data_IF_069782123271
#
_entry.id   IF_069782123271
#
_cell.length_a   1.000
_cell.length_b   1.000
_cell.length_c   1.000
_cell.angle_alpha   90.00
_cell.angle_beta   90.00
_cell.angle_gamma   90.00
#
_symmetry.space_group_name_H-M   'P 1'
#
loop_
_entity.id
_entity.type
_entity.pdbx_description
1 polymer ?
#
# COMPACT_ATOMS: atom_id res chain seq x y z
N UNK A 1 -6.24 28.13 -17.03
CA UNK A 1 -6.84 27.90 -15.86
C UNK A 1 -5.62 27.78 -14.67
N UNK A 2 -6.55 28.55 -12.94
CA UNK A 2 -5.99 28.33 -12.18
C UNK A 2 -5.23 26.71 -11.88
N UNK A 3 -3.89 26.67 -11.54
CA UNK A 3 -3.53 25.45 -11.03
C UNK A 3 -3.96 25.01 -9.74
N UNK A 4 -4.39 23.67 -9.39
CA UNK A 4 -4.94 23.00 -8.50
C UNK A 4 -3.96 22.80 -7.05
N UNK A 5 -4.47 23.35 -6.22
CA UNK A 5 -3.93 23.23 -5.02
C UNK A 5 -3.78 22.03 -4.31
N UNK A 6 -2.86 21.17 -3.98
CA UNK A 6 -2.14 19.94 -3.21
C UNK A 6 -1.32 20.50 -1.99
N UNK A 7 -1.75 19.59 -1.02
CA UNK A 7 -0.97 20.63 -0.10
C UNK A 7 -0.25 18.82 0.68
N UNK A 8 1.17 18.47 1.13
CA UNK A 8 1.99 17.56 2.00
C UNK A 8 2.61 18.21 2.82
N UNK A 9 2.48 17.63 3.59
CA UNK A 9 3.29 17.38 5.23
C UNK A 9 4.57 16.85 5.29
N UNK A 10 5.87 16.97 4.95
CA UNK A 10 7.07 15.73 5.30
C UNK A 10 8.38 16.39 6.32
N UNK A 11 8.65 15.71 6.45
CA UNK A 11 10.41 15.53 7.02
C UNK A 11 10.93 15.29 6.19
N UNK A 12 12.72 15.32 6.11
CA UNK A 12 13.45 14.50 5.72
C UNK A 12 13.33 13.34 5.37
N UNK A 13 12.80 12.62 6.75
CA UNK A 13 12.73 11.17 6.63
C UNK A 13 11.86 10.38 5.84
N UNK A 14 10.74 11.61 5.53
CA UNK A 14 9.86 10.83 4.48
C UNK A 14 9.92 11.44 3.05
N UNK A 15 11.17 12.11 2.83
CA UNK A 15 11.24 12.70 1.55
C UNK A 15 10.89 12.00 0.25
N UNK A 16 11.70 10.48 0.64
CA UNK A 16 11.46 9.90 -0.33
C UNK A 16 10.04 8.77 -0.57
N UNK A 17 9.50 9.12 0.40
CA UNK A 17 7.66 8.40 0.45
C UNK A 17 7.04 9.71 -0.24
N UNK A 18 6.98 10.76 0.01
CA UNK A 18 6.74 11.99 -0.81
C UNK A 18 6.72 12.07 -2.33
N UNK A 19 8.49 11.57 -2.18
CA UNK A 19 8.60 11.63 -4.10
C UNK A 19 7.51 10.63 -4.61
N UNK A 20 7.44 9.63 -4.23
CA UNK A 20 6.78 8.44 -4.36
C UNK A 20 5.07 9.00 -4.54
N UNK A 21 4.97 9.42 -3.69
CA UNK A 21 3.21 9.76 -3.78
C UNK A 21 3.09 10.89 -5.39
N UNK A 22 4.01 12.28 -5.20
CA UNK A 22 3.91 12.93 -5.95
C UNK A 22 4.57 12.47 -7.37
N UNK A 23 4.46 11.42 -7.59
CA UNK A 23 5.01 10.21 -8.92
C UNK A 23 3.88 9.71 -9.29
N UNK A 24 3.21 9.42 -8.03
CA UNK A 24 1.67 8.54 -8.29
C UNK A 24 0.86 9.77 -9.07
N UNK A 25 0.49 10.66 -8.44
CA UNK A 25 -0.47 11.80 -8.24
C UNK A 25 -0.36 12.59 -9.93
N UNK A 26 1.57 12.95 -9.96
CA UNK A 26 1.55 13.30 -11.22
C UNK A 26 1.63 12.69 -12.58
N UNK A 27 1.35 11.26 -12.50
CA UNK A 27 0.99 10.20 -13.34
C UNK A 27 -0.05 10.49 -14.08
N UNK A 28 -1.16 10.67 -13.43
CA UNK A 28 -2.99 11.27 -13.77
C UNK A 28 -3.19 12.36 -13.98
N UNK A 29 -2.40 13.48 -13.06
CA UNK A 29 -2.53 15.19 -13.43
C UNK A 29 -1.53 15.89 -13.27
N UNK A 30 -2.39 17.02 -14.06
CA UNK A 30 -1.35 18.24 -14.52
C UNK A 30 -1.80 19.42 -13.91
N UNK A 31 -1.13 20.06 -13.87
CA UNK A 31 -1.12 21.78 -13.60
C UNK A 31 -1.48 21.57 -12.36
N UNK A 32 -0.69 21.01 -11.58
CA UNK A 32 -0.95 21.31 -9.67
C UNK A 32 0.02 22.11 -9.43
N UNK A 33 -0.09 23.10 -8.13
CA UNK A 33 0.78 23.74 -7.03
C UNK A 33 0.48 22.82 -5.78
N UNK A 34 2.06 22.06 -5.65
CA UNK A 34 2.68 21.57 -4.63
C UNK A 34 2.73 22.03 -3.67
N UNK A 35 2.16 22.27 -2.64
CA UNK A 35 2.59 23.10 -1.46
C UNK A 35 3.14 21.78 -0.49
N UNK A 36 4.77 21.79 -0.14
CA UNK A 36 5.33 20.78 1.15
C UNK A 36 5.24 21.63 2.14
N UNK A 37 4.56 21.57 3.19
CA UNK A 37 4.56 21.94 5.12
C UNK A 37 5.89 21.22 5.30
N UNK A 38 7.15 22.15 5.32
CA UNK A 38 8.12 20.75 5.84
C UNK A 38 9.35 21.36 7.08
N UNK A 39 10.19 20.93 7.51
CA UNK A 39 11.26 21.85 8.66
C UNK A 39 12.10 21.57 7.71
N UNK A 40 12.56 20.91 7.09
CA UNK A 40 14.27 20.18 6.67
C UNK A 40 14.69 19.69 5.43
N UNK A 41 13.55 19.80 4.83
CA UNK A 41 14.30 19.79 3.02
C UNK A 41 14.36 20.10 2.59
N UNK A 42 15.79 19.50 1.82
CA UNK A 42 16.52 20.55 0.80
C UNK A 42 15.86 21.67 0.03
N UNK A 43 16.93 22.68 0.26
CA UNK A 43 16.24 23.57 -0.82
C UNK A 43 16.60 22.64 -2.71
N UNK A 44 17.71 22.18 -3.00
CA UNK A 44 17.98 22.15 -4.01
C UNK A 44 17.12 20.75 -4.52
N UNK A 45 16.35 19.97 -3.52
CA UNK A 45 15.35 19.05 -3.60
C UNK A 45 14.12 19.74 -4.57
N UNK A 46 13.70 21.08 -4.15
CA UNK A 46 12.64 21.66 -4.10
C UNK A 46 13.07 22.31 -6.03
N UNK A 47 14.26 22.86 -6.12
CA UNK A 47 14.79 23.03 -7.28
C UNK A 47 14.63 22.03 -8.50
N UNK A 48 15.25 20.72 -7.98
CA UNK A 48 15.18 19.61 -9.11
C UNK A 48 13.94 19.37 -9.09
N UNK A 49 12.55 19.18 -8.39
CA UNK A 49 11.26 18.89 -8.75
C UNK A 49 10.33 19.88 -9.34
N UNK A 50 11.08 21.25 -9.31
CA UNK A 50 10.49 22.57 -10.23
C UNK A 50 10.98 22.45 -11.57
N UNK A 51 11.99 21.58 -11.45
CA UNK A 51 12.65 21.57 -12.93
C UNK A 51 11.86 20.42 -13.48
N UNK A 52 11.50 19.70 -12.86
CA UNK A 52 10.78 18.07 -13.49
C UNK A 52 9.33 18.52 -14.13
N UNK A 53 8.76 19.37 -13.22
CA UNK A 53 7.17 19.32 -12.78
C UNK A 53 6.52 20.36 -14.02
N UNK A 54 7.64 21.35 -14.25
CA UNK A 54 7.55 22.14 -15.70
C UNK A 54 6.79 21.02 -16.67
N UNK A 55 7.44 20.06 -17.20
CA UNK A 55 6.56 19.49 -18.56
C UNK A 55 4.99 19.03 -17.88
N UNK A 56 4.39 18.85 -16.92
CA UNK A 56 3.49 18.71 -16.69
C UNK A 56 2.33 20.52 -16.40
N UNK A 57 3.19 21.25 -16.58
CA UNK A 57 2.50 23.01 -15.93
C UNK A 57 2.18 22.67 -14.92
N UNK A 58 3.34 22.19 -13.85
CA UNK A 58 3.21 21.87 -12.21
C UNK A 58 4.37 23.00 -11.86
N UNK A 59 4.09 22.75 -10.17
CA UNK A 59 5.55 23.39 -9.64
C UNK A 59 4.97 23.02 -8.48
N UNK A 60 6.42 23.29 -7.40
CA UNK A 60 6.08 22.90 -6.03
C UNK A 60 6.76 23.69 -5.40
N UNK A 61 6.24 24.35 -4.14
CA UNK A 61 6.44 25.15 -3.54
C UNK A 61 6.81 24.72 -2.03
N UNK A 62 8.07 25.36 -1.38
CA UNK A 62 8.50 25.35 -0.29
C UNK A 62 8.08 26.47 1.02
N UNK A 63 7.44 25.71 1.92
CA UNK A 63 6.68 26.33 2.84
C UNK A 63 7.12 25.23 4.52
N UNK A 64 8.22 26.22 4.09
CA UNK A 64 9.33 26.24 5.74
C UNK A 64 8.57 26.39 7.08
N UNK A 65 8.28 25.63 7.58
CA UNK A 65 7.46 25.39 9.01
C UNK A 65 8.67 25.85 10.73
N UNK A 66 8.13 26.41 11.08
CA UNK A 66 8.95 26.51 12.01
C UNK A 66 8.38 25.29 13.70
N UNK A 67 9.06 24.24 14.06
CA UNK A 67 8.45 23.58 14.72
C UNK A 67 8.59 24.41 16.31
N UNK A 68 9.13 24.87 16.74
CA UNK A 68 8.99 25.40 18.06
C UNK A 68 7.57 25.48 18.69
N UNK A 69 6.68 25.93 17.64
CA UNK A 69 5.32 26.24 18.61
C UNK A 69 4.40 24.71 18.65
N UNK A 70 4.69 23.71 18.15
CA UNK A 70 4.54 22.23 18.16
C UNK A 70 5.16 21.50 19.53
N UNK A 71 6.35 21.46 19.52
CA UNK A 71 7.54 20.93 20.58
C UNK A 71 6.84 20.84 22.23
N UNK A 72 5.81 21.44 22.15
CA UNK A 72 4.97 21.39 24.01
C UNK A 72 4.14 20.23 23.68
N UNK A 73 3.46 19.76 22.33
CA UNK A 73 2.43 18.90 21.76
C UNK A 73 3.23 17.43 22.47
N UNK A 74 2.36 16.41 22.72
CA UNK A 74 2.63 14.69 22.64
C UNK A 74 2.28 14.27 21.51
N UNK A 75 3.41 13.17 20.95
CA UNK A 75 3.44 12.19 20.03
C UNK A 75 2.14 11.70 20.01
N UNK A 76 1.17 11.10 19.45
CA UNK A 76 1.14 9.66 20.36
C UNK A 76 1.65 8.20 19.91
N UNK A 77 2.78 8.17 18.93
CA UNK A 77 3.69 6.96 18.81
C UNK A 77 5.07 7.81 18.41
N UNK A 78 5.86 7.13 18.47
CA UNK A 78 7.32 6.88 18.12
C UNK A 78 7.75 7.91 16.36
N UNK A 79 6.50 6.85 15.68
CA UNK A 79 6.71 6.91 14.22
C UNK A 79 5.65 8.30 13.65
N UNK A 80 5.65 9.08 14.68
CA UNK A 80 4.35 10.40 14.06
C UNK A 80 5.78 11.50 14.70
N UNK A 81 5.43 12.45 13.51
CA UNK A 81 6.57 12.89 13.79
C UNK A 81 5.35 14.84 13.81
N UNK A 82 5.95 16.46 14.57
CA UNK A 82 5.06 17.14 14.32
C UNK A 82 4.93 18.02 13.67
N UNK A 83 5.05 17.23 12.21
CA UNK A 83 4.47 17.66 10.62
C UNK A 83 3.06 17.42 10.58
N UNK A 84 2.65 16.66 11.39
CA UNK A 84 1.62 16.15 11.22
C UNK A 84 0.34 17.44 11.76
N UNK A 85 0.97 18.52 12.95
CA UNK A 85 0.12 19.50 12.66
C UNK A 85 0.41 20.42 12.24
N UNK A 86 1.11 20.45 10.78
CA UNK A 86 1.35 21.65 9.95
C UNK A 86 0.06 21.65 9.34
N UNK A 87 -0.37 20.92 8.99
CA UNK A 87 -2.19 20.48 8.51
C UNK A 87 -2.89 21.95 8.64
N UNK A 88 -2.84 22.49 10.18
CA UNK A 88 -3.88 23.41 10.60
C UNK A 88 -3.20 24.99 9.97
N UNK A 89 -1.88 24.89 9.71
CA UNK A 89 -1.61 26.30 8.79
C UNK A 89 -1.46 26.25 7.74
N UNK A 90 -2.22 25.12 6.88
CA UNK A 90 -2.74 25.31 4.92
C UNK A 90 -3.38 26.89 4.92
N UNK A 91 -4.48 27.17 5.67
CA UNK A 91 -5.66 28.33 4.80
C UNK A 91 -4.14 29.21 4.95
N UNK A 92 -3.43 29.78 5.95
CA UNK A 92 -2.06 30.58 6.03
C UNK A 92 -1.61 30.33 5.25
N UNK A 93 -1.12 29.11 4.33
CA UNK A 93 0.23 29.31 3.82
C UNK A 93 -0.25 28.82 1.98
N UNK A 94 -1.76 28.76 1.51
CA UNK A 94 -2.09 28.27 0.25
C UNK A 94 -2.69 29.62 -0.18
N UNK A 95 -3.03 29.79 -0.94
CA UNK A 95 -3.61 31.14 -2.18
C UNK A 95 -5.02 30.64 -2.87
N UNK A 96 -4.66 29.40 -3.27
CA UNK A 96 -5.85 28.91 -3.61
C UNK A 96 -6.87 28.53 -2.51
N UNK A 97 -8.74 29.12 -2.94
CA UNK A 97 -9.64 28.34 -2.34
C UNK A 97 -9.83 27.16 -1.79
N UNK A 98 -9.68 26.43 -2.71
CA UNK A 98 -10.37 24.49 -2.59
C UNK A 98 -9.00 23.81 -2.57
N UNK A 99 -8.30 23.14 -1.56
CA UNK A 99 -7.29 22.70 -1.36
C UNK A 99 -7.62 21.34 -0.79
N UNK A 100 -6.98 20.72 -1.62
CA UNK A 100 -6.59 19.03 -1.02
C UNK A 100 -5.48 19.18 -0.63
N UNK A 101 -5.59 18.64 0.84
CA UNK A 101 -4.46 18.17 1.39
C UNK A 101 -4.17 16.27 1.74
N UNK A 102 -2.92 15.87 1.67
CA UNK A 102 -2.84 14.29 0.73
C UNK A 102 -1.63 14.21 2.00
N UNK A 103 -1.76 12.76 2.87
CA UNK A 103 -0.52 12.13 3.71
C UNK A 103 0.67 11.56 2.32
N UNK A 104 2.01 11.50 3.00
CA UNK A 104 2.56 10.84 2.44
C UNK A 104 3.12 9.36 1.72
N UNK A 105 2.33 8.68 2.78
CA UNK A 105 2.05 7.10 2.58
C UNK A 105 0.57 7.24 1.76
N UNK A 106 0.36 8.10 0.63
CA UNK A 106 -1.07 7.44 -0.34
C UNK A 106 -0.30 7.07 -1.51
N UNK A 107 -0.74 6.29 -2.52
CA UNK A 107 -0.67 5.75 -3.86
C UNK A 107 -1.77 6.16 -4.52
N UNK A 108 -2.12 7.33 -5.80
CA UNK A 108 -2.75 7.98 -6.66
C UNK A 108 -2.75 6.90 -7.75
N UNK A 109 -4.22 6.58 -7.96
CA UNK A 109 -4.36 6.13 -9.31
C UNK A 109 -5.25 6.48 -10.62
N UNK A 110 -6.03 7.49 -9.85
CA UNK A 110 -6.78 8.15 -10.98
C UNK A 110 -6.60 10.02 -11.23
N UNK A 111 -7.42 10.47 -11.76
CA UNK A 111 -6.95 11.84 -11.54
C UNK A 111 -8.36 12.33 -10.15
N UNK A 112 -7.71 13.52 -9.75
CA UNK A 112 -7.91 13.75 -8.26
C UNK A 112 -9.07 15.02 -8.44
N UNK A 113 -9.54 15.10 -9.74
CA UNK A 113 -9.94 16.94 -10.72
C UNK A 113 -11.32 17.19 -9.83
N UNK A 114 -12.12 15.92 -9.87
CA UNK A 114 -13.20 16.13 -8.98
C UNK A 114 -13.50 16.33 -7.86
N UNK A 115 -12.49 16.17 -6.91
CA UNK A 115 -12.68 17.03 -5.34
C UNK A 115 -12.17 17.97 -5.10
N UNK A 116 -11.84 18.69 -6.27
CA UNK A 116 -11.84 20.20 -6.55
C UNK A 116 -13.44 20.98 -6.66
N UNK A 117 -14.08 20.03 -7.25
CA UNK A 117 -15.29 20.79 -7.95
C UNK A 117 -16.71 19.85 -7.01
N UNK A 118 -16.61 19.61 -5.84
CA UNK A 118 -17.23 18.78 -5.17
C UNK A 118 -18.06 19.73 -4.22
N UNK A 119 -19.19 19.78 -3.91
CA UNK A 119 -20.00 20.72 -3.12
C UNK A 119 -20.04 20.13 -1.69
N UNK A 120 -19.27 20.36 -0.61
CA UNK A 120 -19.15 20.49 0.47
C UNK A 120 -20.48 20.68 1.21
N UNK A 121 -21.73 20.94 0.54
CA UNK A 121 -22.91 20.73 1.34
C UNK A 121 -23.11 22.58 2.44
N UNK A 122 -22.16 23.45 2.54
CA UNK A 122 -21.92 24.67 3.29
C UNK A 122 -20.92 23.76 4.19
N UNK A 123 -20.59 22.63 4.43
CA UNK A 123 -18.99 22.07 5.80
C UNK A 123 -17.85 22.72 5.04
N UNK A 124 -16.77 23.02 5.79
CA UNK A 124 -15.70 23.33 5.93
C UNK A 124 -14.26 22.50 5.20
N UNK A 125 -14.88 21.18 5.49
CA UNK A 125 -14.12 20.21 5.43
C UNK A 125 -14.76 18.69 4.88
N UNK A 126 -14.23 18.52 4.04
CA UNK A 126 -14.66 17.18 3.21
C UNK A 126 -13.67 15.69 3.19
N UNK A 127 -13.87 14.83 4.05
CA UNK A 127 -13.01 13.38 4.20
C UNK A 127 -13.58 12.17 3.95
N UNK A 128 -12.67 11.08 4.26
CA UNK A 128 -13.81 9.54 3.98
C UNK A 128 -13.79 9.20 5.54
N UNK A 129 -14.56 8.36 5.80
CA UNK A 129 -14.46 7.98 7.30
C UNK A 129 -13.36 7.01 7.40
N UNK A 130 -12.90 7.23 8.92
CA UNK A 130 -11.72 5.77 9.16
C UNK A 130 -12.62 4.89 9.86
N UNK A 131 -12.76 3.84 8.68
CA UNK A 131 -13.13 2.65 8.64
C UNK A 131 -12.17 1.28 9.28
N UNK A 132 -11.12 1.04 9.81
CA UNK A 132 -10.14 0.47 10.62
C UNK A 132 -10.33 0.53 11.70
N UNK A 133 -10.91 1.63 12.70
CA UNK A 133 -10.61 2.23 13.52
C UNK A 133 -12.10 2.37 13.98
N UNK A 134 -12.34 1.83 15.28
CA UNK A 134 -13.71 2.02 15.88
C UNK A 134 -14.07 3.35 16.42
N UNK A 135 -13.37 4.25 15.84
CA UNK A 135 -13.73 5.81 16.36
C UNK A 135 -14.73 6.20 15.34
N UNK A 136 -15.91 6.58 15.83
CA UNK A 136 -16.68 7.57 14.63
C UNK A 136 -15.86 8.67 14.28
N UNK A 137 -15.60 8.81 13.17
CA UNK A 137 -15.14 9.91 11.94
C UNK A 137 -14.25 9.82 11.27
N UNK A 138 -13.48 10.44 10.76
CA UNK A 138 -13.25 10.14 9.31
C UNK A 138 -10.93 10.35 9.50
N UNK A 139 -10.57 10.08 8.35
CA UNK A 139 -9.45 9.99 8.71
C UNK A 139 -8.75 10.80 8.00
N UNK A 140 -7.66 11.34 8.43
CA UNK A 140 -7.20 12.68 8.28
C UNK A 140 -6.37 12.95 7.12
N UNK A 141 -5.95 11.66 6.27
CA UNK A 141 -4.90 11.59 5.54
C UNK A 141 -5.35 12.53 3.85
N UNK A 142 -6.83 12.50 3.54
CA UNK A 142 -7.18 13.30 2.71
C UNK A 142 -8.63 14.04 3.44
N UNK A 143 -7.69 15.11 2.83
CA UNK A 143 -8.94 16.65 2.80
C UNK A 143 -9.31 17.26 2.09
N UNK A 144 -10.63 17.57 1.86
CA UNK A 144 -11.06 18.25 0.64
C UNK A 144 -11.09 19.93 1.61
N UNK A 145 -10.32 21.02 1.61
CA UNK A 145 -10.50 22.37 2.52
C UNK A 145 -11.01 23.01 1.76
N UNK A 146 -12.10 23.62 2.32
CA UNK A 146 -12.88 24.80 1.94
C UNK A 146 -12.33 26.61 2.78
N UNK A 147 -11.04 26.57 2.27
CA UNK A 147 -9.97 27.87 2.60
C UNK A 147 -10.85 29.35 3.39
N UNK A 148 -11.68 29.92 2.26
CA UNK A 148 -13.21 30.54 3.10
C UNK A 148 -13.69 30.52 4.32
N UNK A 149 -14.19 29.32 4.61
CA UNK A 149 -14.92 28.87 5.22
C UNK A 149 -13.82 28.66 6.67
N UNK A 150 -12.92 28.19 6.24
CA UNK A 150 -11.56 28.02 7.31
C UNK A 150 -11.32 29.27 8.34
N UNK A 151 -11.18 30.67 7.34
CA UNK A 151 -10.92 31.68 7.84
C UNK A 151 -11.96 32.36 8.60
N UNK A 152 -13.51 32.41 7.80
CA UNK A 152 -14.58 32.74 8.70
C UNK A 152 -15.03 32.46 10.25
N UNK A 153 -14.80 30.94 9.97
CA UNK A 153 -14.12 30.17 11.31
C UNK A 153 -13.11 30.43 12.57
N UNK A 154 -11.43 30.45 11.70
CA UNK A 154 -10.95 31.00 12.48
C UNK A 154 -10.99 29.56 12.90
N UNK A 155 -10.50 28.56 12.24
CA UNK A 155 -10.15 27.27 12.88
C UNK A 155 -8.96 27.11 12.62
N UNK A 156 -7.99 27.62 12.29
CA UNK A 156 -6.29 27.06 12.68
C UNK A 156 -6.29 27.46 14.44
N UNK A 157 -6.85 28.64 14.54
CA UNK A 157 -6.63 28.98 15.98
C UNK A 157 -7.50 28.06 17.41
N UNK A 158 -8.59 27.75 16.53
CA UNK A 158 -9.53 27.15 17.24
C UNK A 158 -8.63 25.53 17.46
N UNK A 159 -8.00 24.92 16.44
CA UNK A 159 -7.32 23.91 16.44
C UNK A 159 -6.09 24.05 17.67
N UNK A 160 -5.26 24.73 17.59
CA UNK A 160 -4.09 24.84 17.98
C UNK A 160 -4.38 25.07 19.80
N UNK A 161 -6.04 25.31 20.15
CA UNK A 161 -6.11 25.85 21.18
C UNK A 161 -6.58 24.46 21.91
N UNK A 162 -7.79 23.58 20.91
CA UNK A 162 -7.97 22.20 21.20
C UNK A 162 -6.61 21.40 21.40
N UNK A 163 -6.04 21.44 20.98
CA UNK A 163 -4.59 20.78 20.93
C UNK A 163 -3.99 20.81 21.93
N UNK A 164 -3.56 22.43 22.65
CA UNK A 164 -3.13 22.54 23.61
C UNK A 164 -4.42 21.90 25.36
N UNK A 165 -4.99 21.54 25.00
CA UNK A 165 -6.39 21.14 26.37
C UNK A 165 -6.35 19.44 26.06
N UNK A 166 -6.24 19.17 24.52
CA UNK A 166 -6.48 17.62 24.55
C UNK A 166 -5.52 16.73 23.98
N UNK A 167 -4.37 17.24 23.67
CA UNK A 167 -3.30 16.36 22.96
C UNK A 167 -3.04 14.97 23.80
N UNK A 168 -3.28 14.80 24.70
CA UNK A 168 -3.06 14.07 25.45
C UNK A 168 -3.90 12.90 25.96
N UNK A 169 -5.10 13.59 25.48
CA UNK A 169 -6.14 12.78 25.35
C UNK A 169 -7.24 11.96 24.34
N UNK A 170 -6.67 12.37 22.92
CA UNK A 170 -6.80 12.01 21.25
C UNK A 170 -6.18 11.56 21.16
N UNK A 171 -5.58 10.83 19.77
CA UNK A 171 -4.81 10.32 18.87
C UNK A 171 -4.19 11.43 17.68
N UNK A 172 -3.34 12.11 18.38
CA UNK A 172 -2.39 13.17 17.05
C UNK A 172 -3.55 14.13 17.12
N UNK A 173 -3.30 15.00 15.40
CA UNK A 173 -3.97 15.67 15.01
C UNK A 173 -5.15 15.28 14.45
N UNK A 174 -5.52 13.99 13.85
CA UNK A 174 -6.53 13.06 13.37
C UNK A 174 -7.70 13.60 14.55
N UNK A 175 -7.53 13.28 15.82
CA UNK A 175 -8.22 13.22 16.84
C UNK A 175 -8.59 14.26 17.33
N UNK A 176 -7.52 15.94 17.40
CA UNK A 176 -8.39 17.13 17.70
C UNK A 176 -8.86 17.53 16.41
N UNK A 177 -8.83 17.20 15.01
CA UNK A 177 -9.92 17.23 13.42
C UNK A 177 -10.83 16.62 13.79
N UNK A 178 -11.20 15.33 14.35
CA UNK A 178 -12.34 14.74 14.96
C UNK A 178 -13.09 15.48 16.33
N UNK A 179 -12.54 15.80 16.83
CA UNK A 179 -13.08 16.57 17.92
C UNK A 179 -13.36 17.73 17.82
N UNK A 180 -12.85 18.97 16.75
CA UNK A 180 -13.52 20.00 16.32
C UNK A 180 -14.39 19.96 14.97
N UNK A 181 -14.23 18.87 13.81
CA UNK A 181 -15.01 19.13 13.30
C UNK A 181 -16.74 18.19 13.64
N UNK A 182 -16.27 17.25 14.59
CA UNK A 182 -17.09 16.12 14.92
C UNK A 182 -18.23 15.48 14.17
N UNK A 183 -19.76 15.82 14.10
CA UNK A 183 -20.66 15.68 13.13
C UNK A 183 -20.52 16.77 11.37
N UNK A 184 -19.74 17.69 11.67
CA UNK A 184 -19.62 18.88 10.97
C UNK A 184 -19.27 18.82 9.66
N UNK A 185 -18.80 17.45 8.70
CA UNK A 185 -17.87 17.36 7.89
C UNK A 185 -18.95 16.63 6.40
N UNK A 186 -18.04 16.91 5.82
CA UNK A 186 -18.49 16.36 4.18
C UNK A 186 -17.92 14.84 4.16
N UNK A 187 -18.67 13.37 3.69
CA UNK A 187 -18.61 12.43 3.40
C UNK A 187 -18.02 12.39 2.42
N UNK A 188 -16.64 12.17 1.75
CA UNK A 188 -16.47 11.71 0.75
C UNK A 188 -16.33 10.02 0.42
N UNK A 189 -16.91 9.36 -0.79
CA UNK A 189 -16.95 7.95 -1.48
C UNK A 189 -15.51 7.08 -0.49
N UNK A 190 -15.13 6.34 -0.20
CA UNK A 190 -14.28 5.38 0.31
C UNK A 190 -13.64 5.37 -0.71
N UNK A 191 -13.44 5.35 -1.84
CA UNK A 191 -12.73 5.23 -3.36
C UNK A 191 -11.30 6.26 -3.08
N UNK A 192 -11.73 7.35 -2.74
CA UNK A 192 -10.71 8.20 -1.96
C UNK A 192 -9.72 8.60 -1.13
N UNK A 193 -9.97 7.53 -0.53
CA UNK A 193 -9.70 7.06 0.83
C UNK A 193 -9.09 5.66 1.73
N UNK A 194 -9.30 4.79 0.78
CA UNK A 194 -8.93 3.15 0.84
C UNK A 194 -7.54 3.15 1.96
N UNK A 195 -7.88 2.82 2.85
CA UNK A 195 -7.15 2.55 4.38
C UNK A 195 -6.89 1.51 4.09
N UNK A 196 -5.58 0.77 4.18
CA UNK A 196 -4.82 -0.51 3.91
C UNK A 196 -3.18 -0.54 5.20
N UNK A 197 -3.10 -1.96 5.03
CA UNK A 197 -2.55 -2.05 6.23
C UNK A 197 -2.61 -2.42 7.66
N UNK A 198 -4.39 -2.47 7.90
CA UNK A 198 -4.69 -3.19 8.96
C UNK A 198 -4.98 -4.55 8.64
N UNK A 199 -5.20 -5.09 7.34
CA UNK A 199 -5.83 -6.17 7.34
C UNK A 199 -5.90 -7.75 8.10
N UNK A 200 -4.42 -7.42 8.53
CA UNK A 200 -4.68 -8.82 9.78
C UNK A 200 -5.41 -8.43 10.76
N UNK A 201 -5.71 -7.16 11.16
CA UNK A 201 -6.06 -7.26 12.70
C UNK A 201 -7.81 -6.79 12.20
N UNK A 202 -8.04 -6.39 11.37
CA UNK A 202 -9.51 -6.65 10.78
C UNK A 202 -9.80 -7.81 10.25
N UNK A 203 -8.66 -8.70 9.78
CA UNK A 203 -9.31 -10.32 9.82
C UNK A 203 -9.74 -11.01 11.01
N UNK A 204 -8.72 -10.39 11.91
CA UNK A 204 -8.87 -11.58 13.66
C UNK A 204 -9.75 -11.14 14.22
N UNK A 205 -9.99 -9.66 14.43
CA UNK A 205 -10.55 -8.84 15.25
C UNK A 205 -11.97 -8.04 14.53
N UNK A 206 -11.99 -7.59 13.60
CA UNK A 206 -12.56 -6.79 12.72
C UNK A 206 -13.65 -7.57 11.68
N UNK A 207 -13.92 -6.85 10.67
CA UNK A 207 -14.87 -7.31 9.50
C UNK A 207 -14.01 -6.97 8.23
N UNK A 208 -13.52 -8.22 8.25
CA UNK A 208 -12.63 -8.22 7.00
C UNK A 208 -13.66 -8.10 5.55
N UNK A 209 -14.76 -8.67 5.43
CA UNK A 209 -15.49 -8.80 4.51
C UNK A 209 -15.84 -7.05 4.03
N UNK A 210 -15.66 -6.34 4.69
CA UNK A 210 -16.06 -5.20 4.21
C UNK A 210 -14.35 -4.38 3.26
N UNK A 211 -13.82 -5.10 3.45
CA UNK A 211 -12.55 -5.18 2.79
C UNK A 211 -12.59 -6.11 1.49
N UNK A 212 -13.04 -6.95 1.03
CA UNK A 212 -13.56 -8.01 0.30
C UNK A 212 -14.43 -7.58 -0.63
N UNK A 213 -15.37 -6.66 -0.20
CA UNK A 213 -16.38 -6.06 -0.73
C UNK A 213 -15.79 -4.61 -2.11
N UNK A 214 -14.55 -4.49 -1.63
CA UNK A 214 -14.01 -3.63 -2.83
C UNK A 214 -13.57 -4.31 -3.91
N UNK A 215 -14.27 -4.03 -4.83
CA UNK A 215 -13.73 -4.83 -6.33
C UNK A 215 -12.79 -4.03 -7.37
N UNK A 216 -11.60 -3.75 -7.86
CA UNK A 216 -11.04 -3.17 -8.53
C UNK A 216 -10.08 -2.16 -7.68
N UNK A 217 -9.48 -0.87 -8.17
CA UNK A 217 -8.62 -0.52 -7.91
C UNK A 217 -9.18 0.61 -7.48
N UNK A 218 -9.45 1.63 -6.10
CA UNK A 218 -9.60 2.73 -5.48
C UNK A 218 -8.97 4.12 -6.50
N UNK A 219 -9.25 5.53 -6.24
CA UNK A 219 -8.97 6.04 -6.53
C UNK A 219 -7.66 6.43 -5.57
N UNK A 220 -7.56 6.61 -4.30
CA UNK A 220 -6.20 6.98 -3.52
C UNK A 220 -6.15 5.43 -2.39
N UNK A 221 -4.98 4.93 -2.31
CA UNK A 221 -4.94 3.95 -1.17
C UNK A 221 -4.07 4.61 -0.32
N UNK A 222 -4.19 4.36 0.74
CA UNK A 222 -3.64 5.06 1.96
C UNK A 222 -2.85 3.64 2.99
N UNK A 223 -2.09 3.79 2.92
CA UNK A 223 -1.33 2.86 3.71
C UNK A 223 -0.85 3.30 5.30
N UNK A 224 -2.09 3.30 6.19
CA UNK A 224 -2.57 4.07 7.29
C UNK A 224 -1.50 3.32 8.81
N UNK A 225 -1.61 2.10 9.12
CA UNK A 225 -0.98 1.44 9.64
C UNK A 225 0.38 1.38 9.65
N UNK A 226 0.88 1.07 10.93
CA UNK A 226 2.74 0.60 10.63
C UNK A 226 3.32 -0.27 9.93
N UNK A 227 2.33 -1.32 9.26
CA UNK A 227 2.74 -2.40 8.14
C UNK A 227 2.93 -1.58 7.13
N UNK A 228 3.99 -0.82 6.73
CA UNK A 228 3.97 0.24 5.78
C UNK A 228 4.66 -0.74 4.66
N UNK A 229 4.34 -0.79 2.99
CA UNK A 229 4.72 -1.68 1.89
C UNK A 229 6.29 -1.16 2.49
N UNK A 230 7.18 0.06 2.16
CA UNK A 230 8.69 -0.19 2.90
C UNK A 230 9.17 -1.07 4.28
N UNK A 231 8.20 -0.92 4.49
CA UNK A 231 9.24 -1.55 6.18
C UNK A 231 9.00 -3.36 6.56
N UNK A 232 7.69 -3.97 5.70
CA UNK A 232 7.55 -4.98 6.44
C UNK A 232 7.14 -5.87 5.08
N UNK A 233 7.07 -7.26 5.30
CA UNK A 233 7.53 -8.43 4.31
C UNK A 233 5.70 -9.02 4.69
N UNK A 234 5.26 -8.36 5.34
CA UNK A 234 3.84 -9.07 5.65
C UNK A 234 2.71 -8.93 4.50
N UNK A 235 1.53 -9.17 4.83
CA UNK A 235 0.74 -9.17 3.72
C UNK A 235 0.02 -7.62 3.78
N UNK A 236 -0.16 -6.52 3.18
CA UNK A 236 -0.79 -5.46 2.81
C UNK A 236 -1.09 -5.01 1.41
N UNK A 237 -1.93 -4.78 1.14
CA UNK A 237 -3.16 -4.79 -0.18
C UNK A 237 -2.06 -3.60 -0.81
N UNK A 238 -2.42 -3.95 -2.25
CA UNK A 238 -1.73 -3.12 -3.16
C UNK A 238 -0.31 -2.69 -2.48
N UNK A 239 0.79 -3.30 -1.55
CA UNK A 239 1.99 -3.07 -1.51
C UNK A 239 2.96 -2.75 -2.88
N UNK A 240 2.38 -3.45 -3.86
CA UNK A 240 2.94 -3.70 -4.97
C UNK A 240 2.98 -2.30 -6.21
N UNK A 241 2.06 -1.80 -5.81
CA UNK A 241 1.70 -0.04 -6.52
C UNK A 241 2.30 0.82 -5.63
N UNK A 242 3.01 0.78 -4.65
CA UNK A 242 4.06 1.64 -3.96
C UNK A 242 5.31 1.81 -4.28
N UNK A 243 6.00 -0.07 -4.72
CA UNK A 243 7.07 -0.44 -5.20
C UNK A 243 6.88 -0.12 -6.57
N UNK A 244 5.82 0.10 -7.21
CA UNK A 244 5.44 0.26 -9.08
C UNK A 244 6.21 1.99 -9.18
N UNK A 245 5.37 2.38 -8.35
CA UNK A 245 5.53 4.23 -8.52
C UNK A 245 7.45 5.03 -7.90
N UNK A 246 7.71 3.73 -6.35
CA UNK A 246 8.73 3.89 -6.43
C UNK A 246 10.13 3.77 -7.20
N UNK A 247 9.91 2.77 -8.13
CA UNK A 247 11.08 2.30 -8.84
C UNK A 247 11.00 2.97 -10.16
N UNK A 248 9.88 3.69 -10.46
CA UNK A 248 9.96 4.88 -11.59
C UNK A 248 10.61 5.89 -11.39
N UNK A 249 11.35 5.91 -12.99
CA UNK A 249 11.66 7.58 -12.90
C UNK A 249 10.91 8.45 -13.44
N UNK A 250 11.15 9.64 -13.02
CA UNK A 250 10.58 10.76 -13.48
C UNK A 250 10.39 11.23 -15.21
N UNK A 251 11.44 10.89 -15.73
CA UNK A 251 10.96 10.73 -16.74
C UNK A 251 10.07 9.67 -17.62
N UNK A 252 10.46 8.21 -16.78
CA UNK A 252 9.15 6.97 -17.04
C UNK A 252 7.52 7.93 -17.00
N UNK A 253 7.26 8.40 -15.97
CA UNK A 253 6.24 9.40 -15.56
C UNK A 253 5.82 10.48 -16.51
N UNK A 254 6.64 11.53 -16.54
CA UNK A 254 6.92 12.09 -17.71
C UNK A 254 5.89 11.92 -19.25
N UNK A 255 6.70 11.04 -19.57
CA UNK A 255 7.34 10.57 -21.28
C UNK A 255 6.07 9.04 -21.12
N UNK A 256 5.85 8.30 -20.64
CA UNK A 256 5.09 7.52 -20.48
C UNK A 256 3.61 7.15 -20.01
N UNK A 257 3.42 8.60 -19.69
CA UNK A 257 2.16 8.78 -18.88
C UNK A 257 0.65 7.81 -19.54
N UNK A 258 1.03 8.27 -21.00
CA UNK A 258 -0.73 7.18 -21.85
C UNK A 258 -0.17 5.85 -21.39
N UNK A 259 0.47 5.41 -21.17
CA UNK A 259 1.09 3.81 -21.16
C UNK A 259 1.02 3.32 -19.33
N UNK A 260 1.55 4.09 -18.65
CA UNK A 260 1.46 3.99 -17.44
C UNK A 260 0.16 3.49 -16.84
N UNK A 261 -1.02 3.41 -17.27
CA UNK A 261 -2.30 2.90 -17.18
C UNK A 261 -1.97 1.20 -17.25
N UNK A 262 -1.89 0.93 -18.44
CA UNK A 262 -1.33 -0.55 -18.94
C UNK A 262 -0.04 -1.39 -18.34
N UNK A 263 0.99 -0.54 -18.19
CA UNK A 263 1.54 -0.98 -17.44
C UNK A 263 1.49 -1.27 -15.81
N UNK A 264 0.66 -0.30 -15.60
CA UNK A 264 -0.16 -0.59 -13.79
C UNK A 264 -0.96 -1.92 -13.81
N UNK A 265 -1.81 -1.74 -15.15
CA UNK A 265 -2.85 -3.19 -14.81
C UNK A 265 -1.85 -4.49 -14.88
N UNK A 266 -0.84 -4.13 -15.87
CA UNK A 266 -0.12 -5.33 -16.25
C UNK A 266 0.67 -5.86 -14.83
N UNK A 267 1.43 -5.09 -14.08
CA UNK A 267 1.63 -4.75 -12.92
C UNK A 267 1.15 -5.93 -11.99
N UNK A 268 0.12 -4.73 -11.59
CA UNK A 268 -1.28 -5.65 -10.79
C UNK A 268 -2.04 -7.03 -11.20
N UNK A 269 -1.93 -6.81 -12.93
CA UNK A 269 -2.33 -7.92 -13.23
C UNK A 269 -1.46 -8.63 -13.14
N UNK A 270 -1.85 -10.32 -12.01
CA UNK A 270 -0.79 -11.11 -11.06
C UNK A 270 -0.27 -11.59 -12.42
N UNK A 271 0.54 -12.98 -12.07
CA UNK A 271 1.46 -13.91 -12.57
C UNK A 271 0.14 -14.59 -13.18
N UNK A 272 0.60 -15.44 -13.85
CA UNK A 272 -0.65 -16.12 -14.83
C UNK A 272 -1.52 -17.23 -13.80
N UNK A 273 0.12 -17.73 -12.85
CA UNK A 273 -0.22 -19.16 -12.29
C UNK A 273 0.20 -18.80 -10.74
N UNK A 274 -0.15 -19.63 -9.80
CA UNK A 274 0.67 -19.53 -8.19
C UNK A 274 0.82 -20.79 -7.69
N UNK A 275 2.22 -21.02 -7.00
CA UNK A 275 2.85 -22.31 -6.48
C UNK A 275 2.48 -21.66 -4.80
N UNK A 276 3.00 -22.90 -4.03
CA UNK A 276 3.33 -22.76 -2.75
C UNK A 276 4.24 -23.59 -2.62
N UNK A 277 4.95 -23.10 -1.38
CA UNK A 277 5.57 -24.27 -0.49
C UNK A 277 5.86 -23.50 0.99
N UNK A 278 5.04 -24.56 1.94
CA UNK A 278 5.14 -24.41 3.45
C UNK A 278 6.78 -25.04 3.75
N UNK A 279 7.43 -24.14 4.79
CA UNK A 279 8.55 -24.48 5.01
C UNK A 279 9.25 -23.88 6.53
N UNK A 280 9.91 -24.79 7.21
CA UNK A 280 10.63 -23.73 8.34
C UNK A 280 12.21 -24.42 8.10
N UNK A 281 12.62 -24.28 6.61
CA UNK A 281 14.54 -24.55 6.49
C UNK A 281 14.91 -23.38 5.61
N UNK A 282 15.99 -23.26 6.01
CA UNK A 282 16.84 -22.26 4.88
C UNK A 282 17.02 -22.79 3.36
N UNK A 283 17.31 -24.32 3.13
CA UNK A 283 17.60 -24.92 2.13
C UNK A 283 16.22 -25.74 1.37
N UNK A 284 15.25 -25.21 0.48
CA UNK A 284 14.44 -25.76 -0.37
C UNK A 284 14.79 -26.70 -1.97
N UNK A 285 14.31 -27.82 -1.82
CA UNK A 285 14.98 -28.44 -2.76
C UNK A 285 14.81 -27.88 -4.22
N UNK A 286 15.66 -28.20 -4.73
CA UNK A 286 15.23 -27.50 -6.52
C UNK A 286 14.34 -26.32 -6.69
N UNK A 287 14.41 -25.84 -5.54
CA UNK A 287 13.83 -24.43 -5.83
C UNK A 287 14.41 -23.50 -6.37
N UNK A 288 15.81 -22.98 -7.09
CA UNK A 288 16.00 -22.12 -8.14
C UNK A 288 16.18 -22.72 -9.27
N UNK A 289 15.83 -23.92 -9.44
CA UNK A 289 15.81 -24.31 -11.19
C UNK A 289 13.84 -24.08 -11.04
N UNK A 290 13.10 -24.49 -10.20
CA UNK A 290 11.73 -24.35 -10.25
C UNK A 290 11.65 -22.57 -11.05
N UNK A 291 12.67 -21.91 -10.39
CA UNK A 291 11.62 -20.68 -10.54
C UNK A 291 12.81 -19.82 -11.72
N UNK A 292 13.26 -20.95 -12.70
CA UNK A 292 13.96 -20.54 -13.75
C UNK A 292 13.25 -21.05 -14.67
N UNK A 293 12.83 -22.46 -14.31
CA UNK A 293 11.99 -22.97 -15.51
C UNK A 293 10.43 -22.26 -15.81
N UNK A 294 10.27 -22.12 -14.44
CA UNK A 294 8.65 -21.82 -14.35
C UNK A 294 8.61 -20.19 -14.04
N UNK A 295 8.91 -19.38 -15.16
CA UNK A 295 9.03 -17.68 -15.10
C UNK A 295 7.74 -16.98 -14.72
N UNK A 296 6.66 -17.78 -15.90
CA UNK A 296 5.17 -17.43 -15.39
C UNK A 296 4.22 -17.91 -13.61
N UNK A 297 5.03 -18.42 -13.52
CA UNK A 297 4.45 -18.82 -12.19
C UNK A 297 5.00 -18.27 -10.65
N UNK A 298 4.20 -17.47 -10.02
CA UNK A 298 4.52 -16.81 -8.74
C UNK A 298 4.64 -18.32 -7.66
N UNK A 299 5.88 -18.21 -7.65
CA UNK A 299 6.26 -19.38 -6.47
C UNK A 299 5.90 -18.49 -4.94
N UNK A 300 4.98 -18.94 -4.09
CA UNK A 300 5.08 -18.27 -2.31
C UNK A 300 5.91 -19.08 -1.62
N UNK A 301 6.42 -18.78 -1.08
CA UNK A 301 7.32 -19.62 0.11
C UNK A 301 7.04 -18.80 2.01
N UNK A 302 6.34 -19.69 2.43
CA UNK A 302 5.53 -19.09 3.69
C UNK A 302 6.28 -20.12 4.75
N UNK A 303 7.25 -19.39 6.06
CA UNK A 303 7.78 -20.06 6.95
C UNK A 303 7.46 -19.20 8.57
N UNK A 304 7.44 -19.88 9.55
CA UNK A 304 7.06 -19.22 10.73
C UNK A 304 8.46 -18.58 11.00
N UNK A 305 9.69 -18.80 10.36
CA UNK A 305 10.85 -18.19 10.61
C UNK A 305 10.96 -17.67 10.15
N UNK A 306 12.59 -16.94 10.21
CA UNK A 306 13.21 -16.40 9.37
C UNK A 306 13.29 -17.08 8.65
N UNK A 307 13.89 -16.85 6.83
CA UNK A 307 14.61 -17.12 6.15
C UNK A 307 16.41 -16.68 6.11
N UNK A 308 16.94 -17.79 5.59
CA UNK A 308 18.51 -17.55 5.59
C UNK A 308 18.73 -17.17 4.66
N UNK A 309 20.13 -16.94 4.46
CA UNK A 309 21.05 -16.36 3.22
C UNK A 309 20.80 -16.71 2.10
N UNK A 310 20.72 -18.30 1.86
CA UNK A 310 20.47 -18.83 1.15
C UNK A 310 19.29 -18.66 0.18
N UNK A 311 18.03 -18.61 0.97
CA UNK A 311 16.50 -18.56 0.21
C UNK A 311 16.87 -17.23 -0.27
N UNK A 312 16.98 -16.24 0.91
CA UNK A 312 16.93 -14.47 0.21
C UNK A 312 17.63 -14.37 -0.84
N UNK A 313 18.76 -15.22 -1.10
CA UNK A 313 19.45 -14.29 -2.20
C UNK A 313 18.80 -14.86 -3.57
N UNK A 314 17.76 -16.07 -3.14
CA UNK A 314 16.73 -16.36 -4.84
C UNK A 314 15.96 -15.01 -5.34
N UNK A 315 15.71 -14.07 -3.84
CA UNK A 315 14.80 -12.67 -4.02
C UNK A 315 15.29 -11.95 -5.81
N UNK A 316 16.75 -12.46 -6.13
CA UNK A 316 16.70 -11.82 -7.45
C UNK A 316 15.89 -12.43 -8.99
N UNK A 317 14.95 -13.66 -8.16
CA UNK A 317 14.04 -14.11 -9.36
C UNK A 317 12.87 -13.26 -9.16
N UNK A 318 12.13 -12.65 -9.97
CA UNK A 318 11.04 -12.08 -9.78
C UNK A 318 9.45 -12.77 -9.60
N UNK A 319 9.86 -13.65 -9.84
CA UNK A 319 9.06 -14.81 -9.61
C UNK A 319 8.89 -15.09 -7.81
N UNK A 320 9.66 -14.69 -7.01
CA UNK A 320 9.42 -15.90 -5.81
C UNK A 320 9.23 -14.99 -4.63
N UNK A 321 8.17 -14.96 -3.69
CA UNK A 321 7.53 -14.33 -2.92
C UNK A 321 8.34 -14.99 -1.78
N UNK A 322 8.35 -14.33 -0.77
CA UNK A 322 8.94 -14.66 0.46
C UNK A 322 8.08 -14.19 1.54
N UNK A 323 7.71 -14.88 2.63
CA UNK A 323 6.74 -14.65 3.26
C UNK A 323 7.38 -15.16 4.80
N UNK A 324 8.33 -14.40 5.66
CA UNK A 324 8.49 -14.93 6.83
C UNK A 324 7.71 -14.63 8.03
N UNK A 325 7.55 -15.58 8.88
CA UNK A 325 6.87 -15.15 10.39
C UNK A 325 5.45 -14.56 9.70
N UNK A 326 5.05 -15.45 8.68
CA UNK A 326 3.46 -15.53 8.29
C UNK A 326 2.80 -15.21 9.18
N UNK A 327 1.20 -14.72 8.90
CA UNK A 327 0.02 -14.81 9.65
C UNK A 327 -1.20 -15.85 9.31
N UNK A 328 -2.15 -15.85 9.69
CA UNK A 328 -3.14 -16.59 9.01
C UNK A 328 -3.97 -16.20 7.74
N UNK A 329 -3.67 -14.97 7.81
CA UNK A 329 -4.60 -13.57 6.26
C UNK A 329 -3.84 -14.13 5.82
N UNK A 330 -2.28 -13.50 5.73
CA UNK A 330 -1.14 -14.04 4.62
C UNK A 330 -1.00 -15.99 3.68
N UNK A 331 -1.28 -16.71 5.04
CA UNK A 331 -1.81 -17.75 4.16
C UNK A 331 -3.27 -18.37 3.38
N UNK A 332 -4.17 -17.32 4.29
CA UNK A 332 -5.22 -17.59 3.56
C UNK A 332 -5.38 -16.85 1.95
N UNK A 333 -4.65 -15.68 2.05
CA UNK A 333 -4.53 -14.89 0.64
C UNK A 333 -3.76 -15.46 -0.29
N UNK A 334 -3.02 -16.51 -0.03
CA UNK A 334 -2.18 -16.93 -0.73
C UNK A 334 -2.74 -18.39 -1.54
N UNK A 335 -3.67 -19.15 -0.20
CA UNK A 335 -4.52 -20.14 -0.60
C UNK A 335 -5.38 -20.12 -1.61
N UNK A 336 -6.14 -18.71 -1.26
CA UNK A 336 -7.47 -18.48 -2.42
C UNK A 336 -6.68 -18.21 -3.86
N UNK A 337 -5.49 -17.77 -4.32
CA UNK A 337 -4.80 -18.00 -5.65
C UNK A 337 -4.17 -18.77 -6.22
N UNK A 338 -4.01 -19.94 -5.46
CA UNK A 338 -3.31 -20.95 -5.54
C UNK A 338 -3.44 -22.49 -6.55
N UNK A 339 -2.84 -22.75 -8.10
CA UNK A 339 -3.25 -23.46 -8.89
C UNK A 339 -2.18 -24.36 -8.33
N UNK A 340 -0.94 -24.59 -7.85
CA UNK A 340 -0.29 -25.99 -7.20
C UNK A 340 0.10 -26.08 -6.21
N UNK A 341 0.57 -26.70 -5.18
CA UNK A 341 1.29 -27.15 -4.21
C UNK A 341 2.35 -28.12 -4.28
N UNK A 342 3.66 -27.42 -4.05
CA UNK A 342 5.11 -27.48 -4.02
C UNK A 342 5.33 -28.35 -2.78
N UNK A 343 5.32 -29.20 -2.22
CA UNK A 343 5.87 -30.38 -1.56
C UNK A 343 7.48 -30.63 -1.72
N UNK A 344 7.98 -29.42 -1.18
CA UNK A 344 9.46 -29.69 -1.73
C UNK A 344 10.57 -29.37 -0.48
N UNK A 345 9.66 -29.43 0.71
CA UNK A 345 10.55 -28.76 1.99
C UNK A 345 10.73 -30.32 2.41
N UNK A 346 12.09 -30.26 2.55
CA UNK A 346 12.97 -31.66 3.45
C UNK A 346 12.96 -32.05 4.45
N UNK A 347 12.21 -31.61 5.21
CA UNK A 347 12.05 -31.76 6.91
C UNK A 347 10.52 -31.64 7.32
N UNK A 348 9.90 -31.56 8.38
CA UNK A 348 8.75 -32.02 9.07
C UNK A 348 7.79 -31.21 8.17
N UNK A 349 6.27 -31.45 7.91
CA UNK A 349 5.32 -31.20 7.34
C UNK A 349 5.52 -29.55 8.43
N UNK A 350 5.08 -28.21 7.41
CA UNK A 350 4.36 -27.46 8.41
C UNK A 350 2.81 -27.66 8.38
N UNK A 351 2.02 -26.73 9.56
CA UNK A 351 0.78 -26.94 9.69
C UNK A 351 0.01 -27.61 9.08
N UNK A 352 0.39 -28.86 9.04
CA UNK A 352 -0.45 -30.09 8.22
C UNK A 352 -1.27 -29.78 7.38
N UNK A 353 -0.04 -28.70 5.96
CA UNK A 353 -0.48 -27.96 4.77
C UNK A 353 -0.86 -29.02 3.72
N UNK A 354 -0.45 -30.40 3.33
CA UNK A 354 -1.35 -30.85 2.74
C UNK A 354 -2.28 -31.49 2.71
N UNK A 355 -2.92 -31.89 3.96
CA UNK A 355 -4.57 -31.89 4.13
C UNK A 355 -5.01 -30.79 3.83
N UNK A 356 -4.77 -29.68 4.10
CA UNK A 356 -5.55 -28.49 3.67
C UNK A 356 -5.61 -28.41 1.95
N UNK A 357 -4.49 -28.46 1.50
CA UNK A 357 -4.47 -28.52 -0.50
C UNK A 357 -5.04 -29.54 -0.54
N UNK A 358 -5.50 -30.80 -0.17
CA UNK A 358 -5.98 -31.66 -0.27
C UNK A 358 -7.51 -31.50 -0.21
N UNK A 359 -7.92 -30.64 0.70
CA UNK A 359 -9.36 -30.60 0.87
C UNK A 359 -10.13 -29.29 0.41
N UNK A 360 -8.68 -28.94 -0.80
CA UNK A 360 -9.05 -27.75 -1.63
C UNK A 360 -9.27 -28.23 -3.02
N UNK A 361 -8.64 -29.74 -3.46
CA UNK A 361 -8.44 -30.24 -4.21
C UNK A 361 -7.53 -29.90 -5.42
N UNK A 362 -6.48 -29.09 -4.83
CA UNK A 362 -5.27 -29.04 -6.08
C UNK A 362 -4.12 -30.08 -5.85
N UNK A 363 -3.86 -29.79 -7.15
CA UNK A 363 -2.79 -30.76 -6.99
C UNK A 363 -1.39 -30.52 -6.20
N UNK A 364 -0.85 -31.35 -5.99
CA UNK A 364 -0.10 -31.86 -4.93
C UNK A 364 2.02 -32.19 -5.78
N UNK A 365 3.04 -31.54 -6.10
CA UNK A 365 3.86 -32.34 -6.76
C UNK A 365 5.48 -32.39 -5.52
N UNK A 366 5.61 -33.19 -5.53
CA UNK A 366 6.73 -33.46 -4.34
C UNK A 366 7.58 -34.47 -4.81
N UNK A 367 9.03 -34.24 -4.37
CA UNK A 367 10.41 -35.66 -4.83
C UNK A 367 9.62 -36.73 -3.84
N UNK A 368 10.46 -37.75 -4.02
CA UNK A 368 10.57 -39.05 -3.16
C UNK A 368 11.26 -38.39 -1.82
N UNK A 369 12.20 -37.42 -1.57
CA UNK A 369 12.60 -37.56 -0.15
C UNK A 369 12.38 -36.49 0.44
N UNK A 370 11.07 -35.74 -0.38
CA UNK A 370 10.41 -34.39 0.29
C UNK A 370 8.69 -34.90 0.41
N UNK A 371 8.37 -36.06 0.18
CA UNK A 371 6.57 -36.23 0.15
C UNK A 371 6.16 -36.20 1.59
N UNK A 372 5.49 -35.34 1.94
CA UNK A 372 4.89 -35.69 3.36
C UNK A 372 3.41 -36.12 2.81
N UNK A 373 2.68 -36.57 1.97
CA UNK A 373 1.71 -36.89 2.11
C UNK A 373 1.53 -38.48 1.80
N UNK A 374 0.45 -38.89 3.16
CA UNK A 374 0.63 -40.55 3.61
C UNK A 374 -0.46 -40.84 2.82
N UNK A 375 -1.65 -39.87 2.63
CA UNK A 375 -3.07 -40.73 2.03
C UNK A 375 -3.36 -39.60 0.51
N UNK A 376 -4.07 -39.86 -0.26
CA UNK A 376 -4.16 -39.15 -1.37
C UNK A 376 -3.76 -39.23 -2.47
N UNK A 377 -4.04 -38.34 -3.80
CA UNK A 377 -3.08 -38.29 -4.48
C UNK A 377 -1.97 -37.04 -4.93
N UNK A 378 -1.02 -37.35 -4.73
CA UNK A 378 0.67 -36.16 -5.23
C UNK A 378 1.31 -36.72 -6.85
N UNK A 379 1.66 -36.79 -7.12
CA UNK A 379 2.78 -36.63 -8.37
C UNK A 379 4.00 -36.64 -6.84
N UNK A 380 4.21 -37.70 -7.23
CA UNK A 380 5.78 -38.00 -6.95
C UNK A 380 7.44 -38.32 -7.85
N UNK A 381 8.19 -37.26 -7.73
CA UNK A 381 9.40 -37.93 -8.89
C UNK A 381 10.72 -37.92 -7.89
N UNK A 382 11.63 -38.63 -8.81
CA UNK A 382 12.93 -38.59 -8.20
C UNK A 382 13.62 -37.81 -7.81
N UNK A 383 14.20 -37.52 -6.67
CA UNK A 383 15.47 -36.11 -6.10
C UNK A 383 15.85 -35.40 -7.52
N UNK A 384 16.46 -36.01 -8.59
CA UNK A 384 16.77 -35.77 -9.45
C UNK A 384 16.44 -35.70 -11.01
N UNK A 385 15.04 -35.25 -10.74
CA UNK A 385 13.72 -35.37 -11.95
C UNK A 385 13.08 -33.86 -11.66
N UNK A 386 13.57 -33.45 -11.50
CA UNK A 386 12.89 -31.68 -11.33
C UNK A 386 12.57 -31.53 -13.20
N UNK A 387 12.77 -31.57 -13.63
CA UNK A 387 12.76 -31.28 -15.22
C UNK A 387 11.39 -31.98 -15.28
N UNK A 388 11.12 -33.27 -15.44
CA UNK A 388 9.84 -34.16 -15.26
C UNK A 388 9.00 -33.21 -14.51
N UNK A 389 9.67 -33.12 -12.94
CA UNK A 389 8.14 -32.04 -12.55
C UNK A 389 8.15 -31.11 -12.90
N UNK A 390 8.41 -29.82 -13.90
CA UNK A 390 8.51 -28.89 -14.23
C UNK A 390 7.70 -29.20 -15.53
N UNK A 391 7.60 -30.03 -16.24
CA UNK A 391 6.96 -30.81 -17.16
C UNK A 391 5.68 -31.11 -17.17
N UNK A 392 5.12 -31.57 -15.81
CA UNK A 392 3.83 -32.23 -15.35
C UNK A 392 3.31 -30.71 -14.56
N UNK A 393 3.80 -29.66 -13.87
CA UNK A 393 3.35 -28.61 -13.35
C UNK A 393 2.97 -28.18 -14.71
N UNK A 394 3.71 -27.58 -15.75
CA UNK A 394 3.25 -27.14 -16.97
C UNK A 394 2.14 -27.93 -17.55
N UNK A 395 2.23 -28.88 -17.88
CA UNK A 395 1.16 -29.66 -18.46
C UNK A 395 -0.20 -29.51 -17.31
N UNK A 396 -0.38 -29.89 -16.68
CA UNK A 396 -1.68 -29.41 -15.35
C UNK A 396 -1.84 -28.27 -15.54
N UNK A 397 -1.08 -26.89 -15.91
CA UNK A 397 -1.75 -25.64 -15.26
C UNK A 397 -2.38 -25.58 -17.00
N UNK A 398 -1.63 -25.68 -18.07
CA UNK A 398 -2.16 -26.14 -19.49
C UNK A 398 -3.35 -26.00 -19.85
N UNK A 399 -3.79 -27.35 -18.90
CA UNK A 399 -5.33 -28.25 -19.30
C UNK A 399 -6.34 -27.27 -18.43
N UNK A 400 -5.56 -26.38 -17.35
CA UNK A 400 -6.58 -25.64 -16.57
C UNK A 400 -6.65 -24.32 -17.15
N UNK A 401 -6.26 -23.45 -17.94
CA UNK A 401 -6.14 -22.65 -18.44
C UNK A 401 -7.54 -21.75 -18.29
N UNK A 402 -8.46 -22.89 -19.20
CA UNK A 402 -9.88 -22.35 -19.14
C UNK A 402 -10.92 -22.01 -18.37
N UNK A 403 -10.30 -22.80 -17.01
CA UNK A 403 -10.96 -22.04 -15.59
C UNK A 403 -10.85 -20.59 -15.35
N UNK A 404 -9.53 -20.21 -15.68
CA UNK A 404 -9.31 -18.88 -15.69
C UNK A 404 -9.88 -17.76 -16.37
N UNK A 405 -10.45 -17.97 -17.41
CA UNK A 405 -11.01 -16.84 -18.14
C UNK A 405 -12.22 -17.07 -18.05
N UNK A 406 -12.72 -16.66 -16.86
CA UNK A 406 -13.93 -16.33 -16.36
C UNK A 406 -13.94 -15.99 -14.93
N UNK A 407 -13.26 -15.39 -14.47
CA UNK A 407 -12.85 -14.87 -13.17
C UNK A 407 -12.68 -13.26 -13.22
#
# INVERSE_FOLDING_TARGET
MSKKAVVFSADLSYMEKLETAMKSLCAHQDQLKIYVLNEDLPTEWFAIMNQRLRQLDSEVINCRMSPKQFQSFSLPSDHIHYATYFRYAIPEMVEEERILYLDCDMIFTQDLSPLYEVDLNGYGLGAVVDKPTTIDGFNAGLLVIDKTWWQEHQVTEALFDLTREHHQQVYGDQGILNLYFKDAWYSLPWTYNLQVGSDKDQYLYGDLDWYDAFQGIPAVVHYTSHNKPWTSKRFNRFRELWWFYYALSWEEILLRKPILKQTYQDLVGEFLYHAAIYTNTADIHELETLLKELPDVAIHVLAHSHFGFNLVQLERYPNLFLYPSFDPLTSRKVLEKLDVYLDINPYDEVDQITQTIQQLDLPIFSFEGTNHVENGETQVFADDQVQEMVAAIRDYLKRNEKKHGNK
#
